data_IF_682951764285
#
_entry.id   IF_682951764285
#
_cell.length_a   1.000
_cell.length_b   1.000
_cell.length_c   1.000
_cell.angle_alpha   90.00
_cell.angle_beta   90.00
_cell.angle_gamma   90.00
#
_symmetry.space_group_name_H-M   'P 1'
#
loop_
_entity.id
_entity.type
_entity.pdbx_description
1 polymer ?
#
# COMPACT_ATOMS: atom_id res chain seq x y z
N UNK A 1 -21.33 -6.11 -18.15
CA UNK A 1 -20.15 -7.15 -17.19
C UNK A 1 -19.49 -6.32 -16.50
N UNK A 2 -19.20 -6.54 -14.98
CA UNK A 2 -18.68 -5.97 -14.41
C UNK A 2 -17.05 -5.81 -13.98
N UNK A 3 -16.50 -4.80 -13.77
CA UNK A 3 -14.62 -4.88 -13.85
C UNK A 3 -14.92 -5.72 -12.74
N UNK A 4 -13.17 -6.18 -12.44
CA UNK A 4 -12.60 -6.72 -11.90
C UNK A 4 -12.46 -6.47 -10.30
N UNK A 5 -12.60 -7.04 -9.66
CA UNK A 5 -12.64 -6.11 -8.13
C UNK A 5 -10.92 -5.90 -7.67
N UNK A 6 -10.63 -4.84 -7.46
CA UNK A 6 -8.97 -4.45 -7.05
C UNK A 6 -8.87 -5.17 -5.90
N UNK A 7 -7.28 -5.69 -6.13
CA UNK A 7 -6.78 -5.83 -5.00
C UNK A 7 -5.96 -4.89 -4.82
N UNK A 8 -5.35 -4.75 -3.18
CA UNK A 8 -4.90 -3.98 -2.20
C UNK A 8 -4.02 -4.24 -1.27
N UNK A 9 -2.77 -4.52 -1.37
CA UNK A 9 -1.77 -5.28 -0.54
C UNK A 9 -1.78 -3.97 0.40
N UNK A 10 -1.80 -4.30 1.93
CA UNK A 10 -1.69 -3.63 3.30
C UNK A 10 -0.63 -3.64 3.75
N UNK A 11 0.59 -3.21 3.82
CA UNK A 11 1.97 -3.90 4.66
C UNK A 11 2.27 -2.83 5.84
N UNK A 12 1.85 -3.14 6.75
CA UNK A 12 2.33 -2.44 8.17
C UNK A 12 2.64 -3.44 9.59
N UNK A 13 3.64 -3.17 9.88
CA UNK A 13 3.69 -4.21 11.14
C UNK A 13 2.67 -3.88 12.03
N UNK A 14 2.21 -2.09 12.18
CA UNK A 14 1.16 -2.70 13.55
C UNK A 14 -0.24 -3.47 13.05
N UNK A 15 -0.56 -3.93 13.49
CA UNK A 15 -2.19 -5.28 13.18
C UNK A 15 -3.03 -4.59 13.22
N UNK A 16 -2.96 -3.44 14.06
CA UNK A 16 -4.41 -2.31 14.62
C UNK A 16 -4.36 -1.48 13.26
N UNK A 17 -3.28 -0.80 12.94
CA UNK A 17 -3.64 -0.17 12.03
C UNK A 17 -3.94 -0.58 10.83
N UNK A 18 -2.86 -1.80 10.35
CA UNK A 18 -3.60 -2.55 8.76
C UNK A 18 -4.75 -2.93 8.83
N UNK A 19 -5.51 -3.37 9.97
CA UNK A 19 -6.81 -3.57 10.36
C UNK A 19 -7.48 -2.96 10.34
N UNK A 20 -7.62 -1.33 10.36
CA UNK A 20 -8.14 -0.57 10.12
C UNK A 20 -8.10 0.24 8.75
N UNK A 21 -6.74 0.03 8.20
CA UNK A 21 -6.96 0.06 6.54
C UNK A 21 -7.62 -1.02 5.83
N UNK A 22 -7.35 -1.85 6.27
CA UNK A 22 -8.21 -3.40 5.15
C UNK A 22 -9.91 -2.77 5.18
N UNK A 23 -10.39 -2.51 6.63
CA UNK A 23 -11.82 -2.27 6.72
C UNK A 23 -11.94 -1.48 5.85
N UNK A 24 -11.32 -0.16 5.87
CA UNK A 24 -11.96 1.40 5.17
C UNK A 24 -11.51 0.55 3.63
N UNK A 25 -10.50 -0.10 3.07
CA UNK A 25 -10.58 -0.46 1.79
C UNK A 25 -11.99 -1.32 1.08
N UNK A 26 -11.83 -2.55 2.55
CA UNK A 26 -12.92 -3.53 1.66
C UNK A 26 -14.41 -2.74 1.35
N UNK A 27 -14.88 -2.25 2.44
CA UNK A 27 -16.07 -1.74 2.43
C UNK A 27 -15.98 -0.27 1.00
N UNK A 28 -15.20 -0.22 0.37
CA UNK A 28 -14.89 0.46 -0.92
C UNK A 28 -14.84 -0.33 -2.02
N UNK A 29 -14.68 -1.51 -1.91
CA UNK A 29 -14.99 -2.71 -3.23
C UNK A 29 -14.17 -3.15 -3.23
N UNK A 30 -12.40 -2.83 -2.34
CA UNK A 30 -11.57 -3.83 -2.66
C UNK A 30 -10.81 -5.16 -1.73
N UNK A 31 -10.31 -6.34 -2.44
CA UNK A 31 -10.65 -7.28 -2.16
C UNK A 31 -8.66 -6.96 -1.22
N UNK A 32 -8.49 -6.82 -0.20
CA UNK A 32 -7.14 -6.85 0.78
C UNK A 32 -6.41 -7.91 1.13
N UNK A 33 -5.16 -8.12 0.78
CA UNK A 33 -4.30 -8.85 1.24
C UNK A 33 -3.26 -8.19 2.31
N UNK A 34 -2.98 -8.90 3.50
CA UNK A 34 -2.28 -8.17 4.04
C UNK A 34 -0.91 -8.69 4.17
N UNK A 35 0.31 -8.14 4.93
CA UNK A 35 1.19 -8.26 5.26
C UNK A 35 2.30 -7.40 6.39
N UNK A 36 2.77 -8.14 7.01
CA UNK A 36 3.33 -7.19 8.61
C UNK A 36 5.17 -7.25 8.26
N UNK A 37 5.60 -8.17 6.97
CA UNK A 37 7.17 -8.45 7.08
C UNK A 37 7.49 -8.30 5.55
N UNK A 38 9.27 -8.09 5.32
CA UNK A 38 9.00 -7.34 3.99
C UNK A 38 9.27 -9.11 3.32
N UNK A 39 9.05 -9.84 3.87
CA UNK A 39 8.76 -11.71 3.16
C UNK A 39 7.93 -11.92 3.29
N UNK A 40 6.73 -11.84 4.22
CA UNK A 40 5.27 -11.52 3.50
C UNK A 40 4.60 -10.84 2.20
N UNK A 41 5.20 -9.76 2.26
CA UNK A 41 5.20 -8.20 1.16
C UNK A 41 5.52 -9.26 -0.21
N UNK A 42 7.28 -10.20 -0.15
CA UNK A 42 7.06 -10.29 -1.33
C UNK A 42 6.32 -11.79 -1.94
N UNK A 43 5.73 -12.51 -0.67
CA UNK A 43 4.80 -13.82 -1.16
C UNK A 43 3.54 -13.44 -1.28
N UNK A 44 3.13 -12.32 -0.70
CA UNK A 44 1.80 -11.86 -1.13
C UNK A 44 1.60 -11.43 -2.33
N UNK A 45 3.20 -10.63 -3.43
CA UNK A 45 2.77 -9.92 -4.35
C UNK A 45 3.16 -11.30 -5.36
N UNK A 46 4.03 -11.96 -5.19
CA UNK A 46 3.96 -13.49 -6.25
C UNK A 46 2.32 -13.98 -6.50
N UNK A 47 1.85 -14.11 -4.99
CA UNK A 47 0.46 -14.99 -5.18
C UNK A 47 -0.62 -13.95 -5.57
N UNK A 48 -0.57 -12.68 -5.55
CA UNK A 48 -2.35 -12.57 -5.23
C UNK A 48 -1.79 -10.95 -6.91
N UNK A 49 -0.50 -10.80 -7.03
CA UNK A 49 -0.32 -9.72 -7.86
C UNK A 49 -1.58 -8.30 -7.33
N UNK A 50 -1.42 -7.29 -6.36
CA UNK A 50 -2.09 -6.58 -6.09
C UNK A 50 -2.13 -5.77 -7.09
N UNK A 51 -3.38 -4.94 -7.54
CA UNK A 51 -3.18 -3.74 -8.20
C UNK A 51 -2.67 -2.63 -7.70
N UNK A 52 -2.54 -2.21 -6.16
CA UNK A 52 -1.92 -1.08 -5.51
C UNK A 52 -1.45 -1.59 -3.96
N UNK A 53 -0.33 -1.38 -3.88
CA UNK A 53 0.22 -1.92 -2.53
C UNK A 53 0.71 -0.41 -1.67
N UNK A 54 0.09 -0.29 -0.43
CA UNK A 54 0.30 0.81 0.83
C UNK A 54 1.28 0.34 1.73
N UNK A 55 2.47 0.57 1.33
CA UNK A 55 3.47 0.07 2.47
C UNK A 55 4.55 0.71 3.32
N UNK A 56 3.94 0.88 4.85
CA UNK A 56 4.94 1.46 5.45
C UNK A 56 6.69 1.44 5.56
N UNK A 57 7.04 2.82 5.33
CA UNK A 57 8.37 2.87 5.44
C UNK A 57 9.30 1.96 5.79
N UNK A 58 8.32 1.83 7.30
CA UNK A 58 9.41 1.33 8.28
C UNK A 58 8.70 -0.38 8.75
N UNK A 59 9.51 -1.38 8.61
CA UNK A 59 8.56 -2.62 9.17
C UNK A 59 9.71 -3.31 9.64
N UNK A 60 9.14 -3.27 11.07
CA UNK A 60 9.67 -3.77 12.07
C UNK A 60 11.28 -3.65 12.34
N UNK A 61 11.72 -2.53 12.01
CA UNK A 61 12.93 -1.78 12.03
C UNK A 61 13.45 -1.74 10.89
N UNK A 62 13.15 -2.42 10.20
CA UNK A 62 13.71 -2.75 8.43
C UNK A 62 13.85 -1.29 7.27
N UNK A 63 14.65 -1.28 6.45
CA UNK A 63 14.14 0.20 5.61
C UNK A 63 13.56 -0.80 4.29
N UNK A 64 12.29 -0.30 3.54
CA UNK A 64 11.88 -0.73 3.25
C UNK A 64 11.55 -0.39 1.47
N UNK A 65 12.68 0.27 1.50
CA UNK A 65 13.33 1.18 0.17
C UNK A 65 14.07 0.42 -0.71
N UNK A 66 14.56 -0.98 -1.02
CA UNK A 66 15.15 -2.17 -1.67
C UNK A 66 14.01 -3.10 -2.26
N UNK A 67 12.83 -3.13 -1.41
CA UNK A 67 11.69 -4.00 -1.66
C UNK A 67 11.08 -2.51 -2.53
N UNK A 68 11.23 -1.52 -2.24
CA UNK A 68 10.17 -0.40 -3.20
C UNK A 68 10.96 -0.78 -4.66
N UNK A 69 12.16 -0.65 -4.70
CA UNK A 69 12.89 -0.62 -6.02
C UNK A 69 11.98 -1.76 -6.58
N UNK A 70 12.19 -2.87 -6.48
CA UNK A 70 12.11 -4.29 -6.82
C UNK A 70 10.18 -4.08 -7.27
N UNK A 71 9.20 -4.00 -6.24
CA UNK A 71 8.20 -3.81 -6.46
C UNK A 71 8.05 -2.78 -7.91
N UNK A 72 8.63 -1.77 -7.63
CA UNK A 72 8.46 -0.65 -8.74
C UNK A 72 8.40 -1.30 -10.23
N UNK A 73 9.93 -2.21 -10.28
CA UNK A 73 10.23 -2.94 -11.34
C UNK A 73 9.20 -3.88 -11.95
N UNK A 74 8.40 -4.43 -11.00
CA UNK A 74 7.31 -5.22 -11.66
C UNK A 74 6.20 -4.50 -11.47
N UNK A 75 6.31 -2.73 -12.18
CA UNK A 75 5.26 -1.72 -12.35
C UNK A 75 4.04 -1.89 -11.51
N UNK A 76 4.16 -2.28 -10.15
CA UNK A 76 2.84 -2.46 -9.13
C UNK A 76 3.22 -1.12 -8.74
N UNK A 77 1.81 -0.35 -8.62
CA UNK A 77 1.88 1.12 -8.18
C UNK A 77 1.66 1.15 -6.50
N UNK A 78 2.66 2.13 -6.18
CA UNK A 78 3.17 1.68 -4.83
C UNK A 78 3.08 2.94 -4.02
N UNK A 79 1.72 3.17 -2.93
CA UNK A 79 2.19 4.59 -2.16
C UNK A 79 2.77 4.35 -0.78
N UNK A 80 3.91 4.58 -0.91
CA UNK A 80 4.52 4.69 0.95
C UNK A 80 3.42 5.79 2.18
N UNK A 81 3.65 4.98 2.56
CA UNK A 81 2.78 5.34 4.22
C UNK A 81 4.24 5.75 5.06
N UNK A 82 4.46 7.30 5.54
CA UNK A 82 5.45 7.44 6.60
C UNK A 82 5.15 8.69 7.62
N UNK A 83 5.55 9.07 8.29
CA UNK A 83 6.22 10.08 9.37
C UNK A 83 6.09 11.39 8.34
N UNK A 84 5.75 12.71 8.85
CA UNK A 84 5.62 13.55 8.01
C UNK A 84 7.43 14.15 7.66
N UNK A 85 8.27 13.62 8.69
CA UNK A 85 9.94 13.99 8.20
C UNK A 85 10.45 13.81 6.60
N UNK A 86 9.52 12.42 6.75
CA UNK A 86 10.59 11.39 5.36
C UNK A 86 9.59 11.53 4.57
N UNK A 87 8.60 12.48 4.34
CA UNK A 87 7.62 11.90 3.11
C UNK A 87 8.32 12.59 1.99
N UNK A 88 9.24 14.23 2.04
CA UNK A 88 9.84 14.76 0.47
C UNK A 88 10.81 13.89 0.32
N UNK A 89 11.76 12.54 0.81
CA UNK A 89 12.55 12.09 0.58
C UNK A 89 12.22 10.86 -0.24
N UNK A 90 10.69 10.81 0.20
CA UNK A 90 10.35 9.62 -0.89
C UNK A 90 9.24 9.45 -1.97
N UNK A 91 9.17 11.04 -2.13
CA UNK A 91 8.36 11.48 -3.18
C UNK A 91 8.65 10.55 -4.93
N UNK A 92 10.42 10.53 -4.83
CA UNK A 92 11.03 10.36 -6.26
C UNK A 92 10.85 8.92 -5.94
N UNK A 93 10.67 8.06 -5.13
CA UNK A 93 10.98 6.76 -4.44
C UNK A 93 9.22 6.17 -5.13
N UNK A 94 8.38 6.75 -5.02
CA UNK A 94 7.48 5.55 -4.88
C UNK A 94 6.20 6.44 -6.01
N UNK A 95 4.80 5.90 -6.18
CA UNK A 95 3.92 6.36 -7.05
C UNK A 95 3.39 7.65 -6.41
N UNK A 96 3.14 7.33 -4.88
CA UNK A 96 2.75 8.60 -4.09
C UNK A 96 2.84 8.34 -2.52
N UNK A 97 2.51 9.16 -2.09
CA UNK A 97 3.39 9.14 -0.39
C UNK A 97 2.17 9.73 0.20
N UNK A 98 1.90 8.89 1.04
CA UNK A 98 0.88 9.50 2.28
C UNK A 98 1.22 9.56 3.67
N UNK A 99 0.84 10.83 4.18
CA UNK A 99 2.21 11.27 5.61
C UNK A 99 1.21 10.77 6.78
N UNK A 100 1.64 10.60 7.73
CA UNK A 100 0.99 9.99 8.93
C UNK A 100 0.99 11.18 9.85
N UNK A 101 -0.74 11.67 9.87
CA UNK A 101 -1.75 10.90 10.63
C UNK A 101 -2.42 11.40 9.35
N UNK A 102 -3.27 10.16 8.84
CA UNK A 102 -4.14 10.82 7.75
C UNK A 102 -5.41 10.28 7.70
N UNK A 103 -6.47 10.76 7.14
CA UNK A 103 -8.15 10.18 7.21
C UNK A 103 -7.81 9.01 6.18
N UNK A 104 -9.14 8.69 6.62
CA UNK A 104 -9.37 6.82 6.02
C UNK A 104 -9.64 7.05 4.74
N UNK A 105 -10.35 8.46 4.48
CA UNK A 105 -10.51 8.45 3.41
C UNK A 105 -9.65 9.26 2.43
N UNK A 106 -8.78 9.62 2.96
CA UNK A 106 -7.26 9.94 1.87
C UNK A 106 -6.68 8.79 1.35
N UNK A 107 -6.58 7.86 2.43
CA UNK A 107 -5.86 6.72 1.80
C UNK A 107 -6.73 5.87 0.97
N UNK A 108 -8.15 5.68 1.00
CA UNK A 108 -8.87 4.80 -0.18
C UNK A 108 -8.90 5.55 -1.18
N UNK A 109 -8.97 6.90 -1.46
CA UNK A 109 -8.79 8.11 -2.61
C UNK A 109 -7.90 7.97 -3.17
N UNK A 110 -6.43 7.46 -2.40
CA UNK A 110 -5.16 7.55 -2.93
C UNK A 110 -4.93 6.25 -3.70
N UNK A 111 -5.48 4.94 -2.52
CA UNK A 111 -5.57 3.46 -3.37
C UNK A 111 -6.48 3.41 -4.63
N UNK A 112 -7.49 4.03 -4.96
CA UNK A 112 -8.54 4.29 -6.09
C UNK A 112 -7.72 4.80 -7.12
N UNK A 113 -6.89 6.01 -6.96
CA UNK A 113 -6.46 6.41 -7.88
C UNK A 113 -5.23 5.89 -8.42
N UNK A 114 -4.33 5.00 -7.82
CA UNK A 114 -3.21 4.07 -7.93
C UNK A 114 -3.27 2.93 -8.89
N UNK A 115 -4.47 2.15 -7.95
CA UNK A 115 -5.54 1.05 -8.85
C UNK A 115 -6.29 1.37 -10.39
N UNK A 116 -6.54 2.57 -10.21
CA UNK A 116 -7.38 2.87 -11.76
C UNK A 116 -8.59 2.43 -11.63
N UNK A 117 -9.21 2.24 -10.46
CA UNK A 117 -10.52 1.95 -10.09
C UNK A 117 -11.55 3.19 -10.71
N UNK A 118 -12.25 3.17 -11.51
CA UNK A 118 -12.97 4.11 -11.88
C UNK A 118 -14.35 3.84 -10.52
N UNK A 119 -14.70 5.44 -10.96
CA UNK A 119 -15.63 5.82 -10.02
C UNK A 119 -17.28 5.70 -10.34
#
# INVERSE_FOLDING_TARGET
>A
MQAPTPTALVVDDDAALRMLTRVNLELEGFEVVEAATVEETEAAVRRSRPDVILLDVHLGGQETLSLLARLRADRIPVALVTGSVDADAYRASADAVLTKPFAPQELVALAKRLARVEV
#
